data_IF_993137140302
#
_entry.id   IF_993137140302
#
_cell.length_a   1.000
_cell.length_b   1.000
_cell.length_c   1.000
_cell.angle_alpha   90.00
_cell.angle_beta   90.00
_cell.angle_gamma   90.00
#
_symmetry.space_group_name_H-M   'P 1'
#
loop_
_entity.id
_entity.type
_entity.pdbx_description
1 polymer ?
#
# COMPACT_ATOMS: atom_id res chain seq x y z
N UNK A 1 -6.08 16.05 16.08
CA UNK A 1 -5.11 15.86 15.37
C UNK A 1 -5.22 15.06 13.86
N UNK A 2 -5.54 15.18 12.72
CA UNK A 2 -5.35 15.09 11.45
C UNK A 2 -4.33 14.16 10.95
N UNK A 3 -4.14 12.77 10.62
CA UNK A 3 -3.32 12.23 9.91
C UNK A 3 -2.90 12.44 8.37
N UNK A 4 -1.87 13.06 7.52
CA UNK A 4 -1.80 13.61 6.28
C UNK A 4 -1.55 12.59 5.19
N UNK A 5 -2.55 11.45 4.94
CA UNK A 5 -2.13 10.26 4.06
C UNK A 5 -1.32 11.42 2.58
N UNK A 6 -1.95 12.47 2.04
CA UNK A 6 -1.70 13.00 0.85
C UNK A 6 0.45 12.76 1.23
N UNK A 7 0.79 13.93 2.16
CA UNK A 7 2.19 13.76 2.25
C UNK A 7 3.29 12.53 2.94
N UNK A 8 2.56 11.49 2.95
CA UNK A 8 3.39 10.39 3.18
C UNK A 8 3.77 9.69 2.06
N UNK A 9 5.16 9.24 2.19
CA UNK A 9 5.59 8.24 1.33
C UNK A 9 4.37 7.22 0.27
N UNK A 10 4.98 7.70 -1.07
CA UNK A 10 4.17 6.40 -1.70
C UNK A 10 4.54 4.79 -1.39
N UNK A 11 5.67 4.67 -1.25
CA UNK A 11 6.00 3.38 -0.41
C UNK A 11 5.28 3.01 0.46
N UNK A 12 4.78 3.94 1.31
CA UNK A 12 3.89 3.85 2.60
C UNK A 12 2.21 3.22 1.95
N UNK A 13 1.77 3.95 1.30
CA UNK A 13 0.46 3.88 0.78
C UNK A 13 0.56 2.59 -0.08
N UNK A 14 1.17 2.05 -0.82
CA UNK A 14 1.36 0.82 -1.27
C UNK A 14 1.37 -0.18 -0.38
N UNK A 15 2.30 -0.28 0.50
CA UNK A 15 2.23 -1.55 0.88
C UNK A 15 0.80 -1.27 2.12
N UNK A 16 0.60 -0.32 2.84
CA UNK A 16 -0.48 -0.20 3.45
C UNK A 16 -2.12 -1.02 2.43
N UNK A 17 -2.00 -0.20 1.41
CA UNK A 17 -2.38 -0.74 0.07
C UNK A 17 -2.65 -2.78 -0.01
N UNK A 18 -1.61 -3.30 0.03
CA UNK A 18 -1.01 -4.36 -0.45
C UNK A 18 -1.15 -5.19 1.24
N UNK A 19 -0.94 -4.74 2.73
CA UNK A 19 -1.67 -5.61 3.46
C UNK A 19 -2.81 -5.60 4.55
N UNK A 20 -3.60 -4.64 3.51
CA UNK A 20 -5.06 -4.28 3.26
C UNK A 20 -5.77 -5.14 3.01
N UNK A 21 -5.10 -5.39 1.73
CA UNK A 21 -5.70 -5.90 0.29
C UNK A 21 -6.56 -5.41 -0.01
N UNK A 22 -6.31 -3.92 -0.74
CA UNK A 22 -7.67 -2.71 -0.81
C UNK A 22 -8.03 -3.14 -2.13
N UNK A 23 -9.49 -3.06 -2.93
CA UNK A 23 -9.72 -3.38 -4.32
C UNK A 23 -9.04 -2.23 -5.29
N UNK A 24 -8.65 -1.06 -4.65
CA UNK A 24 -8.45 0.59 -5.23
C UNK A 24 -7.30 0.08 -6.01
N UNK A 25 -6.95 0.49 -7.17
CA UNK A 25 -5.74 0.60 -7.87
C UNK A 25 -4.44 0.93 -7.02
N UNK A 26 -3.22 0.42 -7.85
CA UNK A 26 -1.82 1.08 -7.43
C UNK A 26 -1.63 2.29 -8.16
N UNK A 27 -1.06 3.33 -7.37
CA UNK A 27 -0.77 4.74 -7.73
C UNK A 27 0.43 4.77 -8.93
N UNK A 28 0.66 5.60 -9.64
CA UNK A 28 1.93 6.00 -10.37
C UNK A 28 3.32 6.46 -9.53
N UNK A 29 4.07 5.55 -9.93
CA UNK A 29 5.43 5.52 -9.19
C UNK A 29 6.20 7.02 -9.54
N UNK A 30 5.85 7.89 -10.10
CA UNK A 30 6.01 9.27 -10.49
C UNK A 30 5.34 10.26 -11.10
N UNK A 31 5.21 11.40 -10.61
CA UNK A 31 4.38 12.46 -11.39
C UNK A 31 4.99 12.82 -12.72
N UNK A 32 5.91 12.17 -13.59
CA UNK A 32 6.35 12.27 -14.73
C UNK A 32 5.63 11.15 -15.17
N UNK A 33 5.35 9.70 -14.98
CA UNK A 33 5.01 8.64 -15.24
C UNK A 33 3.44 8.80 -15.87
N UNK A 34 2.66 9.45 -14.65
CA UNK A 34 1.54 10.20 -14.54
C UNK A 34 0.81 10.99 -15.96
N UNK A 35 2.15 11.77 -15.84
CA UNK A 35 1.88 12.83 -17.13
C UNK A 35 1.96 11.90 -18.24
N UNK A 36 2.94 11.43 -18.50
CA UNK A 36 3.07 10.79 -19.93
C UNK A 36 2.20 9.52 -20.26
N UNK A 37 1.43 9.23 -19.43
CA UNK A 37 0.74 8.02 -19.74
C UNK A 37 -1.06 8.34 -19.31
N UNK A 38 -1.43 9.36 -18.83
CA UNK A 38 -2.69 10.19 -19.12
C UNK A 38 -2.69 10.90 -20.10
N UNK A 39 -1.67 12.09 -20.85
CA UNK A 39 -1.81 12.22 -21.74
C UNK A 39 -2.37 12.13 -23.15
N UNK A 40 -2.91 13.43 -23.85
CA UNK A 40 -3.92 12.28 -24.92
C UNK A 40 -2.59 11.92 -25.56
N UNK A 41 -2.44 10.84 -26.38
CA UNK A 41 -1.36 10.14 -27.19
C UNK A 41 -1.11 9.04 -26.67
N UNK A 42 -0.11 8.29 -27.42
CA UNK A 42 0.84 6.70 -27.54
C UNK A 42 0.46 6.45 -25.84
N UNK A 43 0.97 7.05 -24.90
CA UNK A 43 0.82 6.49 -23.46
C UNK A 43 -0.62 5.94 -22.91
N UNK A 44 -1.46 6.98 -23.64
CA UNK A 44 -2.55 6.05 -23.52
C UNK A 44 -2.85 4.43 -24.02
N UNK A 45 -2.11 3.96 -25.00
CA UNK A 45 -2.27 2.54 -26.09
C UNK A 45 -1.00 1.84 -24.93
N UNK A 46 -0.46 2.69 -23.84
CA UNK A 46 0.75 1.93 -23.16
C UNK A 46 -0.56 0.55 -22.48
N UNK A 47 0.37 -0.72 -22.10
CA UNK A 47 0.10 -2.02 -21.35
C UNK A 47 -0.25 -1.66 -20.25
N UNK A 48 -0.06 -0.58 -19.80
CA UNK A 48 -0.46 0.23 -18.44
C UNK A 48 -2.02 0.84 -18.12
N UNK A 49 -1.85 1.96 -19.70
CA UNK A 49 -3.03 2.28 -19.55
C UNK A 49 -4.17 1.94 -20.76
N UNK A 50 -4.15 0.59 -20.91
CA UNK A 50 -5.11 0.25 -21.63
C UNK A 50 -5.63 -1.08 -20.88
N UNK A 51 -5.26 -1.52 -19.85
CA UNK A 51 -6.27 -2.19 -19.05
C UNK A 51 -7.58 -1.49 -18.52
N UNK A 52 -8.51 -2.62 -17.96
CA UNK A 52 -9.97 -1.86 -17.78
C UNK A 52 -10.02 -0.86 -16.85
N UNK A 53 -10.32 0.08 -16.54
CA UNK A 53 -10.32 1.32 -16.23
C UNK A 53 -10.13 0.94 -14.35
N UNK A 54 -11.02 -0.01 -13.57
CA UNK A 54 -10.70 -0.59 -12.27
C UNK A 54 -9.08 -1.01 -11.86
N UNK A 55 -8.22 -1.16 -13.06
CA UNK A 55 -7.25 -1.55 -12.68
C UNK A 55 -5.84 -0.71 -13.53
N UNK A 56 -6.53 0.29 -13.89
CA UNK A 56 -5.38 1.52 -14.41
C UNK A 56 -4.78 1.98 -13.07
N UNK A 57 -3.48 2.29 -13.21
CA UNK A 57 -3.28 3.04 -12.34
C UNK A 57 -3.22 4.43 -11.69
N UNK A 58 -3.51 4.94 -10.77
CA UNK A 58 -4.11 6.23 -10.37
C UNK A 58 -2.98 7.30 -9.47
N UNK A 59 -3.27 8.73 -9.61
CA UNK A 59 -2.40 9.54 -8.93
C UNK A 59 -2.29 9.47 -7.52
N UNK A 60 -1.41 9.75 -6.34
CA UNK A 60 -0.98 9.34 -5.05
C UNK A 60 -2.03 9.85 -4.96
N UNK A 61 -2.90 11.05 -5.09
CA UNK A 61 -3.54 11.57 -4.40
C UNK A 61 -4.87 10.59 -4.70
N UNK A 62 -5.21 9.99 -5.17
CA UNK A 62 -6.35 9.57 -4.82
C UNK A 62 -6.09 8.48 -4.57
N UNK A 63 -5.06 7.36 -4.72
CA UNK A 63 -4.76 6.44 -3.42
C UNK A 63 -4.82 7.09 -1.75
N UNK A 64 -3.82 7.91 -1.89
CA UNK A 64 -4.12 8.67 -0.53
C UNK A 64 -5.31 8.85 0.10
N UNK A 65 -6.56 9.38 -0.74
CA UNK A 65 -8.37 9.24 -0.14
C UNK A 65 -8.24 7.89 0.49
N UNK A 66 -7.90 6.74 -1.00
CA UNK A 66 -8.98 5.61 -0.66
C UNK A 66 -8.59 5.14 1.10
N UNK A 67 -6.94 5.18 0.63
CA UNK A 67 -6.19 4.48 2.08
C UNK A 67 -6.73 5.63 3.36
N UNK A 68 -6.89 6.98 3.56
CA UNK A 68 -8.11 7.60 4.29
C UNK A 68 -9.13 7.00 4.67
N UNK A 69 -9.69 6.59 3.92
CA UNK A 69 -11.37 6.24 3.74
C UNK A 69 -11.37 4.59 4.10
N UNK A 70 -10.46 4.17 3.65
CA UNK A 70 -10.09 2.38 4.66
C UNK A 70 -9.51 2.46 5.91
N UNK A 71 -8.20 3.33 6.45
CA UNK A 71 -7.66 3.50 7.58
C UNK A 71 -9.55 3.91 8.24
N UNK A 72 -10.03 4.90 8.50
CA UNK A 72 -11.11 5.50 9.06
C UNK A 72 -12.52 4.84 8.72
N UNK A 73 -12.52 3.92 7.92
CA UNK A 73 -13.57 2.50 7.83
C UNK A 73 -13.52 1.43 8.53
N UNK A 74 -11.84 1.54 9.50
CA UNK A 74 -11.49 -0.19 10.15
C UNK A 74 -12.26 0.43 11.63
N UNK A 75 -12.63 -0.85 11.84
CA UNK A 75 -13.36 -1.05 13.09
C UNK A 75 -12.59 -1.62 14.10
N UNK A 76 -11.43 -1.24 14.62
CA UNK A 76 -10.86 -1.44 15.47
C UNK A 76 -10.94 -1.09 16.91
N UNK A 77 -10.68 -2.16 17.79
CA UNK A 77 -10.67 -2.05 19.02
C UNK A 77 -9.51 -1.63 19.46
N UNK A 78 -9.54 -0.37 20.58
CA UNK A 78 -8.41 -0.21 20.90
C UNK A 78 -7.19 -0.41 22.02
N UNK A 79 -7.79 -1.73 22.44
CA UNK A 79 -7.66 -2.33 23.46
C UNK A 79 -6.25 -3.41 22.92
N UNK A 80 -7.20 -4.00 22.05
CA UNK A 80 -6.28 -4.72 21.37
C UNK A 80 -5.18 -4.32 20.18
N UNK A 81 -5.53 -3.22 20.13
CA UNK A 81 -3.88 -2.83 19.40
C UNK A 81 -3.42 -2.37 20.44
N UNK A 82 -3.37 -1.78 21.37
CA UNK A 82 -2.75 -1.35 21.97
C UNK A 82 -1.43 -3.10 22.62
N UNK A 83 -2.18 -3.51 22.91
CA UNK A 83 -1.73 -5.36 23.00
C UNK A 83 -0.58 -5.88 22.20
N UNK A 84 -1.29 -5.23 21.28
CA UNK A 84 -0.35 -5.76 20.03
C UNK A 84 0.86 -5.15 19.50
N UNK A 85 0.65 -3.94 19.72
CA UNK A 85 1.97 -2.86 19.90
C UNK A 85 2.85 -3.32 20.85
N UNK A 86 2.68 -3.03 22.01
CA UNK A 86 3.32 -3.73 23.13
C UNK A 86 3.80 -5.02 23.01
N UNK A 87 3.21 -6.18 22.80
CA UNK A 87 4.11 -7.74 22.47
C UNK A 87 4.91 -6.92 21.29
N UNK A 88 4.93 -6.04 20.30
CA UNK A 88 5.73 -6.41 18.72
C UNK A 88 6.45 -5.54 19.19
N UNK A 89 6.64 -4.27 19.71
CA UNK A 89 7.65 -3.56 20.73
C UNK A 89 8.52 -4.09 21.63
N UNK A 90 8.06 -5.19 22.65
CA UNK A 90 8.84 -5.86 23.42
C UNK A 90 9.72 -7.32 22.37
N UNK A 91 9.25 -7.50 21.80
CA UNK A 91 9.37 -8.41 21.15
C UNK A 91 9.87 -8.70 19.44
N UNK A 92 10.19 -7.53 19.16
CA UNK A 92 11.28 -7.23 17.77
C UNK A 92 12.45 -7.85 17.50
N UNK A 93 12.88 -8.50 18.14
CA UNK A 93 14.04 -9.24 18.17
C UNK A 93 14.03 -10.34 17.56
N UNK A 94 13.03 -11.01 18.03
CA UNK A 94 12.91 -12.14 17.93
C UNK A 94 11.78 -12.62 16.47
N UNK A 95 11.18 -11.20 15.96
CA UNK A 95 10.43 -11.61 15.11
C UNK A 95 11.18 -11.72 13.73
N UNK A 96 12.85 -11.37 13.71
CA UNK A 96 13.53 -11.45 12.39
C UNK A 96 14.35 -12.77 12.42
N UNK A 97 13.53 -14.04 13.09
CA UNK A 97 14.72 -14.97 13.09
C UNK A 97 13.69 -16.12 12.34
N UNK A 98 12.56 -16.00 11.82
CA UNK A 98 11.57 -16.88 10.94
C UNK A 98 12.07 -17.00 9.51
N UNK A 99 12.27 -15.60 8.71
CA UNK A 99 11.92 -15.51 7.54
C UNK A 99 12.97 -15.91 6.59
N UNK A 100 14.33 -16.16 7.49
CA UNK A 100 15.16 -16.58 7.09
C UNK A 100 16.00 -18.44 7.33
N UNK A 101 14.87 -18.83 7.65
CA UNK A 101 15.51 -20.63 8.25
C UNK A 101 16.06 -21.24 7.09
N UNK A 102 16.82 -21.93 6.79
CA UNK A 102 17.41 -22.20 6.08
C UNK A 102 16.17 -23.68 5.51
N UNK A 103 15.92 -23.91 4.18
CA UNK A 103 14.71 -25.40 4.49
C UNK A 103 15.73 -26.62 4.22
N UNK A 104 15.52 -27.64 5.27
CA UNK A 104 16.39 -28.54 6.06
C UNK A 104 15.78 -29.47 4.82
N UNK A 105 16.76 -29.20 3.77
CA UNK A 105 16.31 -30.87 2.57
C UNK A 105 17.06 -31.92 3.09
N UNK A 106 15.39 -32.76 3.49
CA UNK A 106 15.58 -34.29 4.05
C UNK A 106 16.26 -35.04 3.11
N UNK A 107 17.59 -35.34 3.04
CA UNK A 107 18.12 -37.04 1.97
C UNK A 107 18.28 -37.57 3.00
#
# INVERSE_FOLDING_TARGET
MQFTWAQEDLSLLQEYRAAHRMETPSAFNSIRNQFLLTNPGIGRQSPTMARRKSKRKVPKEQLAMAVRKNFNDAAVNEIDVMVDLLYKVRNQDKAFRLRSAPNKSNK
#
